data_IF_413135573450
#
_entry.id   IF_413135573450
#
_cell.length_a   1.000
_cell.length_b   1.000
_cell.length_c   1.000
_cell.angle_alpha   90.00
_cell.angle_beta   90.00
_cell.angle_gamma   90.00
#
_symmetry.space_group_name_H-M   'P 1'
#
loop_
_entity.id
_entity.type
_entity.pdbx_description
1 polymer ?
#
# COMPACT_ATOMS: atom_id res chain seq x y z
N UNK A 1 -4.21 -29.30 -3.07
CA UNK A 1 -3.43 -28.80 -1.74
C UNK A 1 -2.34 -28.73 -2.36
N UNK A 2 -1.80 -27.42 -2.43
CA UNK A 2 -0.17 -27.09 -2.60
C UNK A 2 0.20 -27.02 -1.32
N UNK A 3 1.55 -27.37 -1.16
CA UNK A 3 2.27 -26.96 0.40
C UNK A 3 3.22 -25.42 -0.32
N UNK A 4 2.99 -24.75 0.23
CA UNK A 4 3.82 -23.05 -0.11
C UNK A 4 4.68 -23.25 0.86
N UNK A 5 6.34 -22.59 0.09
CA UNK A 5 7.27 -22.78 1.18
C UNK A 5 7.64 -21.86 1.84
N UNK A 6 7.66 -21.98 3.33
CA UNK A 6 7.44 -20.89 4.09
C UNK A 6 8.98 -20.03 4.56
N UNK A 7 9.99 -20.72 3.75
CA UNK A 7 11.10 -20.28 4.19
C UNK A 7 11.39 -19.10 2.62
N UNK A 8 10.87 -19.29 1.74
CA UNK A 8 10.83 -18.42 0.89
C UNK A 8 9.81 -17.03 1.03
N UNK A 9 8.42 -17.43 1.38
CA UNK A 9 7.60 -16.64 1.38
C UNK A 9 8.36 -15.50 2.93
N UNK A 10 8.82 -15.91 3.93
CA UNK A 10 9.92 -14.95 4.99
C UNK A 10 10.86 -14.18 4.37
N UNK A 11 11.70 -14.72 3.28
CA UNK A 11 12.05 -13.92 2.27
C UNK A 11 11.86 -12.64 1.85
N UNK A 12 10.30 -12.95 1.35
CA UNK A 12 9.56 -11.96 -0.03
C UNK A 12 9.03 -11.22 1.37
N UNK A 13 8.83 -11.49 2.50
CA UNK A 13 7.83 -10.76 3.46
C UNK A 13 9.08 -9.92 4.34
N UNK A 14 10.39 -10.03 4.03
CA UNK A 14 11.52 -9.06 4.57
C UNK A 14 11.71 -8.32 3.72
N UNK A 15 11.89 -8.57 2.46
CA UNK A 15 12.59 -7.48 0.99
C UNK A 15 10.77 -6.73 1.16
N UNK A 16 9.77 -7.13 1.10
CA UNK A 16 8.49 -6.33 1.24
C UNK A 16 8.17 -5.07 1.97
N UNK A 17 8.98 -5.89 3.18
CA UNK A 17 8.98 -4.96 4.66
C UNK A 17 9.84 -3.83 4.49
N UNK A 18 11.53 -4.20 3.88
CA UNK A 18 12.18 -3.50 3.67
C UNK A 18 12.06 -2.39 2.67
N UNK A 19 11.47 -2.56 1.89
CA UNK A 19 10.82 -1.38 0.56
C UNK A 19 9.77 -0.73 0.91
N UNK A 20 8.94 -1.28 1.93
CA UNK A 20 7.72 -0.32 2.65
C UNK A 20 8.16 0.71 3.59
N UNK A 21 9.33 -0.20 4.27
CA UNK A 21 10.45 0.95 5.68
C UNK A 21 10.96 1.66 4.28
N UNK A 22 11.79 1.77 3.50
CA UNK A 22 12.18 2.78 2.83
C UNK A 22 11.37 3.83 2.13
N UNK A 23 10.35 3.53 2.13
CA UNK A 23 9.19 4.51 1.50
C UNK A 23 8.63 5.24 1.90
N UNK A 24 8.62 4.80 3.75
CA UNK A 24 7.98 5.52 4.69
C UNK A 24 8.72 6.51 5.22
N UNK A 25 10.23 6.31 4.68
CA UNK A 25 11.74 7.17 5.49
C UNK A 25 11.24 8.68 4.17
N UNK A 26 10.33 7.99 3.47
CA UNK A 26 10.76 9.19 2.13
C UNK A 26 9.36 9.99 2.21
N UNK A 27 8.16 9.39 3.12
CA UNK A 27 7.14 9.99 3.20
C UNK A 27 6.05 9.96 2.05
N UNK A 28 6.22 8.59 1.50
CA UNK A 28 5.58 8.06 0.19
C UNK A 28 4.14 8.00 0.71
N UNK A 29 3.41 7.52 -0.52
CA UNK A 29 1.71 7.71 -0.65
C UNK A 29 1.46 6.03 -0.98
N UNK A 30 0.83 5.55 -0.16
CA UNK A 30 0.59 3.99 0.10
C UNK A 30 -1.14 3.95 -1.14
N UNK A 31 -1.16 3.31 -1.07
CA UNK A 31 -2.70 2.49 -1.93
C UNK A 31 -2.86 1.39 -2.00
N UNK A 32 -3.94 1.36 -0.50
CA UNK A 32 -4.15 -0.62 -0.01
C UNK A 32 -5.79 -0.46 -1.18
N UNK A 33 -5.35 -1.84 -2.02
CA UNK A 33 -6.22 -2.62 -2.88
C UNK A 33 -6.66 -3.63 -2.28
N UNK A 34 -7.85 -4.03 -2.41
CA UNK A 34 -8.71 -5.13 -1.78
C UNK A 34 -9.82 -5.89 -2.59
N UNK A 35 -9.98 -6.44 -3.41
CA UNK A 35 -11.22 -6.79 -3.95
C UNK A 35 -12.55 -8.02 -2.81
N UNK A 36 -11.62 -8.15 -1.99
CA UNK A 36 -11.98 -9.36 -0.79
C UNK A 36 -13.02 -8.48 -0.03
N UNK A 37 -14.35 -8.80 0.62
CA UNK A 37 -14.93 -7.97 1.29
C UNK A 37 -14.65 -8.56 2.76
N UNK A 38 -14.18 -9.86 3.13
CA UNK A 38 -13.67 -10.18 4.51
C UNK A 38 -12.29 -9.48 4.99
N UNK A 39 -11.67 -8.90 4.21
CA UNK A 39 -10.22 -7.95 4.46
C UNK A 39 -10.52 -7.10 5.04
N UNK A 40 -11.91 -6.28 4.72
CA UNK A 40 -12.07 -4.97 4.32
C UNK A 40 -11.72 -4.44 6.17
N UNK A 41 -12.06 -4.85 7.08
CA UNK A 41 -12.17 -4.61 8.29
C UNK A 41 -11.01 -4.63 9.02
N UNK A 42 -9.90 -5.70 8.59
CA UNK A 42 -8.65 -5.85 8.96
C UNK A 42 -7.81 -4.71 8.83
N UNK A 43 -7.84 -4.03 6.73
CA UNK A 43 -7.40 -3.04 6.29
C UNK A 43 -7.88 -1.54 6.59
N UNK A 44 -9.10 -1.54 7.03
CA UNK A 44 -9.47 -0.17 7.54
C UNK A 44 -9.57 -0.64 9.29
N UNK A 45 -8.75 -1.41 10.28
CA UNK A 45 -8.17 -0.67 11.79
C UNK A 45 -6.84 -0.61 10.98
N UNK A 46 -5.91 -1.20 9.95
CA UNK A 46 -4.34 -1.03 9.87
C UNK A 46 -4.38 0.46 9.68
N UNK A 47 -4.94 1.10 8.28
CA UNK A 47 -5.46 2.37 7.66
C UNK A 47 -5.17 3.23 8.83
N UNK A 48 -6.85 3.25 9.68
CA UNK A 48 -6.80 4.12 10.98
C UNK A 48 -5.24 4.00 11.68
N UNK A 49 -4.80 2.61 12.35
CA UNK A 49 -3.86 3.17 13.23
C UNK A 49 -2.54 3.60 12.43
N UNK A 50 -2.04 3.20 11.11
CA UNK A 50 -1.11 4.46 10.64
C UNK A 50 -1.28 5.54 10.45
N UNK A 51 -2.51 5.80 10.39
CA UNK A 51 -3.33 7.31 9.97
C UNK A 51 -3.02 8.14 8.43
N UNK A 52 -3.31 6.64 7.53
CA UNK A 52 -3.38 6.75 6.40
C UNK A 52 -4.92 6.24 5.86
N UNK A 53 -5.27 7.57 4.90
CA UNK A 53 -6.72 7.34 3.98
C UNK A 53 -6.49 6.74 2.96
N UNK A 54 -7.29 5.54 3.14
CA UNK A 54 -7.45 4.61 1.78
C UNK A 54 -8.71 5.30 1.08
N UNK A 55 -8.42 5.71 -0.38
CA UNK A 55 -9.98 6.07 -1.37
C UNK A 55 -10.84 4.91 -1.63
N UNK A 56 -11.63 4.04 -1.23
CA UNK A 56 -12.03 3.25 -2.12
C UNK A 56 -12.50 3.24 -3.71
N UNK A 57 -12.53 4.30 -4.02
CA UNK A 57 -12.79 4.67 -5.52
C UNK A 57 -11.63 4.16 -6.14
N UNK A 58 -10.20 3.46 -5.96
CA UNK A 58 -9.98 2.45 -6.95
C UNK A 58 -10.63 1.46 -7.81
N UNK A 59 -11.99 1.35 -7.52
CA UNK A 59 -12.83 0.16 -7.88
C UNK A 59 -13.24 0.56 -9.42
N UNK A 60 -13.45 2.35 -9.21
CA UNK A 60 -13.57 2.13 -10.74
C UNK A 60 -12.03 2.51 -11.61
N UNK A 61 -12.84 2.10 -12.97
CA UNK A 61 -11.74 1.94 -14.00
C UNK A 61 -11.19 3.73 -14.27
N UNK A 62 -9.79 3.53 -14.99
CA UNK A 62 -9.26 4.37 -14.90
C UNK A 62 -8.44 5.46 -13.52
N UNK A 63 -8.62 4.68 -12.80
CA UNK A 63 -8.38 5.41 -11.10
C UNK A 63 -6.99 6.35 -11.28
N UNK A 64 -5.76 5.36 -11.33
CA UNK A 64 -4.58 5.77 -11.57
C UNK A 64 -4.15 6.67 -12.78
N UNK A 65 -4.56 5.95 -14.19
CA UNK A 65 -4.51 6.79 -14.87
C UNK A 65 -5.02 7.98 -15.16
N UNK A 66 -6.11 8.09 -15.31
CA UNK A 66 -7.13 9.26 -15.09
C UNK A 66 -7.02 10.34 -14.11
N UNK A 67 -6.12 10.03 -12.86
CA UNK A 67 -5.95 10.79 -11.69
C UNK A 67 -6.23 12.71 -11.71
N UNK A 68 -6.02 13.12 -12.99
CA UNK A 68 -6.39 14.27 -13.49
C UNK A 68 -7.52 14.74 -13.72
N UNK A 69 -8.81 13.70 -14.02
CA UNK A 69 -10.12 14.19 -14.75
C UNK A 69 -10.54 15.10 -13.56
N UNK A 70 -11.99 15.57 -13.84
CA UNK A 70 -12.78 16.07 -13.21
C UNK A 70 -13.46 15.48 -12.54
N UNK A 71 -13.11 15.47 -10.70
CA UNK A 71 -13.28 14.43 -9.65
C UNK A 71 -15.04 14.61 -9.40
N UNK A 72 -15.68 15.82 -9.82
CA UNK A 72 -17.42 16.01 -9.35
C UNK A 72 -18.10 16.14 -10.56
N UNK A 73 -18.41 14.37 -10.68
CA UNK A 73 -19.66 14.55 -11.69
C UNK A 73 -20.80 14.95 -10.94
N UNK A 74 -21.58 15.58 -11.56
CA UNK A 74 -22.86 15.99 -10.95
C UNK A 74 -24.11 15.53 -12.64
N UNK A 75 -24.90 14.87 -12.01
CA UNK A 75 -25.66 14.19 -12.84
C UNK A 75 -27.31 14.96 -12.59
N UNK A 76 -28.77 14.93 -12.83
CA UNK A 76 -29.59 15.05 -12.81
C UNK A 76 -29.72 14.73 -11.58
N UNK A 77 -29.85 13.31 -10.89
CA UNK A 77 -30.14 12.70 -9.92
C UNK A 77 -28.97 12.12 -8.72
N UNK A 78 -27.39 12.47 -9.33
CA UNK A 78 -26.41 11.82 -8.45
C UNK A 78 -25.22 12.81 -8.55
N UNK A 79 -24.69 12.73 -7.18
CA UNK A 79 -23.57 13.54 -7.02
C UNK A 79 -22.15 12.52 -6.77
N UNK A 80 -21.39 12.27 -7.55
CA UNK A 80 -20.21 11.58 -7.51
C UNK A 80 -18.90 12.49 -7.12
N UNK A 81 -18.33 12.41 -5.97
CA UNK A 81 -16.93 13.21 -5.72
C UNK A 81 -16.04 11.75 -5.57
N UNK A 82 -15.21 11.70 -6.97
CA UNK A 82 -14.40 11.09 -6.72
C UNK A 82 -12.91 11.65 -5.67
N UNK A 83 -12.67 10.67 -4.37
CA UNK A 83 -11.55 11.41 -3.97
C UNK A 83 -10.59 11.73 -4.90
N UNK A 84 -10.13 13.10 -4.15
CA UNK A 84 -8.57 13.77 -4.42
C UNK A 84 -7.37 12.91 -4.45
N UNK A 85 -7.43 11.69 -5.48
CA UNK A 85 -5.93 10.46 -5.10
C UNK A 85 -4.82 11.27 -6.14
N UNK A 86 -4.06 11.49 -5.60
CA UNK A 86 -2.45 11.61 -6.01
C UNK A 86 -2.06 10.78 -6.16
N UNK A 87 -1.26 10.67 -7.39
CA UNK A 87 -0.42 9.33 -7.76
C UNK A 87 -0.23 8.62 -6.85
N UNK A 88 -0.20 7.34 -6.31
CA UNK A 88 1.02 6.72 -5.32
C UNK A 88 1.95 6.37 -5.43
N UNK A 89 3.15 6.46 -4.65
CA UNK A 89 4.47 5.89 -5.34
C UNK A 89 4.49 3.93 -4.78
N UNK A 90 3.48 3.54 -3.85
CA UNK A 90 3.42 2.16 -3.98
C UNK A 90 2.19 1.61 -4.10
N UNK A 91 1.80 0.36 -4.56
CA UNK A 91 0.42 -0.14 -4.54
C UNK A 91 0.65 -1.28 -3.65
N UNK A 92 -0.29 -1.60 -2.57
CA UNK A 92 -0.37 -2.67 -1.85
C UNK A 92 -1.86 -3.55 -2.35
N UNK A 93 -1.47 -5.24 -2.65
CA UNK A 93 -2.50 -5.76 -3.52
C UNK A 93 -3.03 -6.51 -2.17
N UNK A 94 -3.98 -6.48 -1.71
CA UNK A 94 -4.71 -8.23 -0.81
C UNK A 94 -5.38 -8.94 -1.14
N UNK A 95 -5.90 -8.57 -2.75
CA UNK A 95 -6.32 -9.88 -3.24
C UNK A 95 -6.82 -9.60 -4.96
N UNK A 96 -6.06 -10.23 -5.68
CA UNK A 96 -5.54 -10.57 -6.98
C UNK A 96 -7.19 -11.44 -8.21
N UNK A 97 -7.70 -11.91 -7.34
CA UNK A 97 -9.02 -11.99 -8.39
C UNK A 97 -9.46 -11.17 -9.53
N UNK A 98 -8.94 -11.88 -10.81
CA UNK A 98 -9.82 -11.22 -11.95
C UNK A 98 -10.13 -9.43 -12.47
N UNK A 99 -9.02 -9.01 -13.13
CA UNK A 99 -9.78 -7.72 -13.73
C UNK A 99 -9.47 -6.43 -12.71
N UNK A 100 -8.47 -6.57 -11.44
CA UNK A 100 -7.92 -5.06 -11.21
C UNK A 100 -7.58 -4.34 -11.69
N UNK A 101 -8.50 -2.88 -12.54
CA UNK A 101 -7.82 -2.16 -13.28
C UNK A 101 -6.62 -1.65 -12.95
N UNK A 102 -6.42 -1.18 -11.31
CA UNK A 102 -4.96 -1.25 -10.48
C UNK A 102 -4.20 -1.83 -11.27
N UNK A 103 -3.97 -3.18 -11.51
CA UNK A 103 -2.53 -3.77 -11.98
C UNK A 103 -2.06 -3.13 -13.00
N UNK A 104 -3.09 -3.37 -14.08
CA UNK A 104 -2.48 -2.57 -15.30
C UNK A 104 -2.61 -1.24 -15.60
N UNK A 105 -2.77 -0.52 -14.80
CA UNK A 105 -2.49 1.01 -14.51
C UNK A 105 -1.14 1.76 -13.74
N UNK A 106 -0.88 0.62 -12.83
CA UNK A 106 0.07 0.60 -12.08
C UNK A 106 1.70 0.19 -13.00
N UNK A 107 1.25 -0.75 -13.83
CA UNK A 107 2.49 -1.41 -15.15
C UNK A 107 2.95 -0.19 -15.57
N UNK A 108 1.56 -0.04 -16.27
CA UNK A 108 1.52 1.66 -17.03
C UNK A 108 2.23 3.05 -16.77
N UNK A 109 1.68 3.33 -15.30
CA UNK A 109 2.97 4.15 -14.60
C UNK A 109 4.01 4.35 -13.84
N UNK A 110 4.42 3.16 -14.10
CA UNK A 110 5.74 2.30 -13.14
C UNK A 110 5.83 2.37 -11.96
N UNK A 111 4.66 2.51 -11.37
CA UNK A 111 4.44 2.41 -9.86
C UNK A 111 4.11 1.11 -9.34
N UNK A 112 5.48 0.46 -8.08
CA UNK A 112 5.77 -0.50 -7.30
C UNK A 112 4.81 -1.16 -6.83
N UNK A 113 4.29 -2.20 -7.26
CA UNK A 113 3.14 -3.44 -6.81
C UNK A 113 3.93 -4.00 -5.58
N UNK A 114 3.40 -3.74 -4.43
CA UNK A 114 3.85 -5.53 -3.19
C UNK A 114 2.26 -5.74 -3.06
N UNK A 115 2.16 -7.27 -3.19
CA UNK A 115 1.04 -7.98 -3.12
C UNK A 115 0.97 -9.53 -2.53
N UNK A 116 0.67 -10.29 -2.19
CA UNK A 116 0.03 -11.34 -2.23
C UNK A 116 -0.11 -12.12 -3.24
N UNK A 117 0.89 -13.41 -3.32
CA UNK A 117 0.49 -14.70 -4.76
C UNK A 117 0.18 -15.80 -4.09
N UNK A 118 -0.98 -16.56 -4.32
CA UNK A 118 -1.08 -17.61 -4.63
C UNK A 118 -0.77 -18.46 -5.74
N UNK A 119 -1.19 -19.73 -5.57
CA UNK A 119 -0.98 -20.84 -6.52
C UNK A 119 -2.47 -21.08 -7.88
N UNK A 120 -3.08 -20.40 -7.36
CA UNK A 120 -3.91 -19.96 -8.19
C UNK A 120 -4.33 -18.74 -9.23
N UNK A 121 -3.02 -17.87 -9.25
CA UNK A 121 -2.86 -17.03 -9.76
C UNK A 121 -2.44 -16.69 -11.11
N UNK A 122 -3.30 -16.27 -12.04
CA UNK A 122 -3.16 -15.87 -14.00
C UNK A 122 -1.43 -15.72 -13.54
N UNK A 123 -0.93 -16.21 -14.79
CA UNK A 123 0.73 -15.84 -15.40
C UNK A 123 1.03 -14.18 -15.48
N UNK A 124 -0.17 -13.90 -16.09
CA UNK A 124 -0.17 -11.93 -16.60
C UNK A 124 0.05 -11.86 -15.58
N UNK A 125 -1.16 -11.89 -13.77
CA UNK A 125 -0.96 -11.04 -13.41
C UNK A 125 0.44 -11.21 -12.07
N UNK A 126 1.05 -12.31 -12.37
CA UNK A 126 2.38 -12.85 -11.42
C UNK A 126 3.91 -11.68 -12.31
N UNK A 127 3.33 -11.38 -13.20
CA UNK A 127 4.59 -11.00 -13.52
C UNK A 127 4.53 -9.46 -13.35
N UNK A 128 3.63 -8.96 -12.94
CA UNK A 128 3.39 -7.72 -13.33
C UNK A 128 3.83 -7.09 -11.57
N UNK A 129 3.61 -8.24 -10.32
CA UNK A 129 4.08 -7.71 -8.88
C UNK A 129 5.12 -7.44 -9.17
N UNK A 130 5.82 -6.07 -8.42
CA UNK A 130 7.23 -6.16 -7.75
C UNK A 130 7.69 -6.97 -6.54
N UNK A 131 6.99 -7.40 -5.40
CA UNK A 131 7.52 -7.68 -4.46
C UNK A 131 6.24 -8.16 -4.53
N UNK A 132 6.34 -9.71 -4.44
CA UNK A 132 5.15 -10.80 -4.06
C UNK A 132 5.70 -11.15 -2.85
N UNK A 133 4.50 -11.64 -1.97
CA UNK A 133 4.97 -12.52 -0.99
C UNK A 133 3.92 -13.72 -0.95
N UNK A 134 4.75 -14.93 -1.35
CA UNK A 134 4.15 -16.36 -2.04
C UNK A 134 3.20 -16.75 -0.35
N UNK A 135 1.99 -16.63 -0.45
CA UNK A 135 1.24 -17.04 0.62
C UNK A 135 -0.18 -17.68 0.31
N UNK A 136 -0.82 -18.01 0.95
CA UNK A 136 -2.59 -18.64 0.53
C UNK A 136 -3.43 -17.27 1.11
N UNK A 137 -4.26 -17.05 0.57
CA UNK A 137 -5.62 -16.03 0.86
C UNK A 137 -5.92 -16.46 2.09
N UNK A 138 -5.59 -16.79 2.65
CA UNK A 138 -6.52 -16.95 4.18
C UNK A 138 -6.31 -15.86 5.09
N UNK A 139 -7.71 -15.40 5.94
CA UNK A 139 -7.85 -14.40 6.77
C UNK A 139 -6.91 -13.98 7.71
N UNK A 140 -6.42 -15.53 8.13
CA UNK A 140 -5.01 -15.43 9.30
C UNK A 140 -3.80 -14.80 8.71
N UNK A 141 -3.28 -15.35 7.51
CA UNK A 141 -2.43 -14.06 6.79
C UNK A 141 -1.70 -13.06 6.18
N UNK A 142 -3.51 -12.96 5.92
CA UNK A 142 -3.92 -11.23 5.69
C UNK A 142 -3.77 -10.24 6.69
N UNK A 143 -4.75 -10.92 8.24
CA UNK A 143 -4.27 -10.25 9.47
C UNK A 143 -2.75 -10.06 9.82
N UNK A 144 -1.85 -11.28 9.79
CA UNK A 144 -0.96 -11.45 10.07
C UNK A 144 0.55 -10.47 8.73
N UNK A 145 0.23 -10.06 7.77
CA UNK A 145 1.00 -9.20 6.78
C UNK A 145 0.37 -7.82 6.67
N UNK A 146 -0.90 -8.04 6.76
CA UNK A 146 -1.42 -6.01 7.60
C UNK A 146 -0.55 -5.74 9.12
N UNK A 147 -0.73 -6.35 10.03
CA UNK A 147 -0.45 -6.47 11.29
C UNK A 147 1.81 -6.25 11.05
N UNK A 148 1.96 -6.72 10.42
CA UNK A 148 3.36 -6.39 10.03
C UNK A 148 3.76 -5.43 9.37
N UNK A 149 3.24 -4.92 8.05
CA UNK A 149 2.92 -3.75 7.53
C UNK A 149 2.90 -2.73 8.92
N UNK A 150 2.00 -2.51 9.39
CA UNK A 150 1.20 -1.50 10.79
C UNK A 150 2.80 -1.54 11.14
N UNK A 151 3.40 -2.48 11.93
CA UNK A 151 4.32 -2.30 13.05
C UNK A 151 5.48 -1.76 11.69
N UNK A 152 6.21 -2.20 10.66
CA UNK A 152 7.05 -1.45 10.14
C UNK A 152 6.69 -0.08 10.11
N UNK A 153 5.27 0.81 9.90
CA UNK A 153 5.50 1.84 9.49
C UNK A 153 5.24 2.03 10.84
N UNK A 154 5.00 1.94 11.51
CA UNK A 154 4.66 2.72 13.42
C UNK A 154 6.43 2.78 13.58
N UNK A 155 7.47 2.09 13.47
CA UNK A 155 8.43 1.50 13.59
C UNK A 155 9.51 2.80 13.16
N UNK A 156 8.90 2.74 11.68
CA UNK A 156 10.02 3.87 10.61
C UNK A 156 9.60 5.08 11.17
N UNK A 157 8.29 5.57 11.54
CA UNK A 157 7.90 6.80 11.85
C UNK A 157 8.08 7.36 13.33
N UNK A 158 8.23 6.59 13.98
CA UNK A 158 9.14 6.95 15.50
C UNK A 158 9.85 7.34 15.07
N UNK A 159 10.68 6.53 14.42
CA UNK A 159 12.47 6.77 14.30
C UNK A 159 12.64 8.09 13.40
N UNK A 160 11.95 8.38 12.71
CA UNK A 160 11.64 9.56 11.65
C UNK A 160 11.60 10.92 13.07
N UNK A 161 10.46 10.54 13.91
CA UNK A 161 10.62 11.73 15.08
C UNK A 161 11.81 12.12 15.84
N UNK A 162 12.40 10.79 16.19
CA UNK A 162 13.68 11.05 17.00
C UNK A 162 14.85 11.76 16.17
N UNK A 163 15.04 11.36 14.66
CA UNK A 163 15.73 11.52 13.70
C UNK A 163 15.48 13.90 14.12
N UNK A 164 14.75 13.95 13.82
CA UNK A 164 13.92 15.17 13.80
C UNK A 164 14.16 16.18 15.04
N UNK A 165 13.63 15.25 15.76
CA UNK A 165 13.44 16.24 17.48
C UNK A 165 15.78 16.55 17.80
N UNK A 166 16.31 15.37 17.22
CA UNK A 166 17.89 15.57 17.78
C UNK A 166 18.15 16.74 16.43
N UNK A 167 18.03 16.72 15.46
CA UNK A 167 18.18 17.61 14.41
C UNK A 167 17.97 19.87 14.76
N UNK A 168 16.49 19.83 15.28
CA UNK A 168 16.10 20.92 15.68
C UNK A 168 17.10 21.06 16.84
N UNK A 169 17.24 20.44 17.94
CA UNK A 169 17.97 20.26 19.17
C UNK A 169 19.64 21.24 18.98
N UNK A 170 19.85 20.10 17.65
CA UNK A 170 21.47 20.93 17.14
C UNK A 170 21.28 22.71 16.12
N UNK A 171 20.22 22.54 15.60
CA UNK A 171 19.83 24.09 15.16
C UNK A 171 19.81 25.02 15.60
N UNK A 172 19.12 24.88 17.10
CA UNK A 172 19.15 25.71 18.43
C UNK A 172 20.34 26.49 18.86
N UNK A 173 21.56 25.14 18.89
CA UNK A 173 22.69 25.92 19.67
C UNK A 173 23.57 26.49 18.67
N UNK A 174 23.14 26.35 17.37
CA UNK A 174 24.03 27.02 16.69
C UNK A 174 23.61 28.68 16.42
N UNK A 175 22.07 28.82 16.57
CA UNK A 175 22.10 30.24 16.87
C UNK A 175 22.17 31.38 18.35
N UNK A 176 22.20 30.51 19.53
CA UNK A 176 23.01 31.12 20.72
C UNK A 176 24.16 31.46 20.98
N UNK A 177 25.29 30.92 20.12
CA UNK A 177 26.60 31.31 19.66
C UNK A 177 27.00 32.41 19.05
N UNK A 178 26.18 33.84 18.55
CA UNK A 178 26.51 34.99 18.05
C UNK A 178 25.73 36.08 18.91
#
# INVERSE_FOLDING_TARGET
MTIIDSGKTLICLRNACNFVGNLVRLKGQFLFVNTNTLFDEIIEEMTKAIGIKNDKSWRLEGFLTNSSSPKKFRGRNKKLNLGAIHAPDCVVIFDTERKSSVILEAEWLQVPIVGHVDSSMPWETYKKITYLVRANDSVQFVYLFCNLITKTFLYEQRKMKTAQGADDLTAGTRYELY
#
